data_IF_264233615940
#
_entry.id   IF_264233615940
#
_cell.length_a   1.000
_cell.length_b   1.000
_cell.length_c   1.000
_cell.angle_alpha   90.00
_cell.angle_beta   90.00
_cell.angle_gamma   90.00
#
_symmetry.space_group_name_H-M   'P 1'
#
loop_
_entity.id
_entity.type
_entity.pdbx_description
1 polymer ?
#
# COMPACT_ATOMS: atom_id res chain seq x y z
N UNK A 1 -5.08 -5.99 -13.66
CA UNK A 1 -3.98 -6.25 -14.06
C UNK A 1 -3.09 -7.26 -14.81
N UNK A 2 -3.33 -8.00 -14.24
CA UNK A 2 -2.27 -9.39 -14.71
C UNK A 2 -3.81 -10.21 -15.97
N UNK A 3 -4.88 -9.44 -16.28
CA UNK A 3 -5.86 -10.39 -17.05
C UNK A 3 -5.91 -9.16 -18.45
N UNK A 4 -5.65 -8.39 -17.67
CA UNK A 4 -5.48 -7.03 -18.62
C UNK A 4 -5.23 -7.70 -20.62
N UNK A 5 -3.70 -8.08 -20.66
CA UNK A 5 -3.67 -8.40 -22.39
C UNK A 5 -4.57 -9.46 -23.20
N UNK A 6 -5.53 -10.22 -21.99
CA UNK A 6 -6.49 -11.00 -22.35
C UNK A 6 -7.86 -10.56 -22.75
N UNK A 7 -8.34 -9.46 -21.70
CA UNK A 7 -9.34 -8.87 -21.75
C UNK A 7 -9.33 -7.66 -22.94
N UNK A 8 -8.52 -7.29 -23.58
CA UNK A 8 -8.09 -6.41 -24.44
C UNK A 8 -8.75 -6.95 -25.57
N UNK A 9 -9.36 -5.65 -26.85
CA UNK A 9 -10.40 -6.17 -28.06
C UNK A 9 -9.09 -6.08 -29.11
N UNK A 10 -8.40 -4.64 -28.90
CA UNK A 10 -7.75 -4.49 -30.29
C UNK A 10 -5.95 -4.12 -29.45
N UNK A 11 -5.16 -3.97 -30.44
CA UNK A 11 -3.55 -3.68 -29.87
C UNK A 11 -3.75 -1.84 -29.65
N UNK A 12 -3.38 -1.96 -28.20
CA UNK A 12 -4.09 -0.44 -27.74
C UNK A 12 -2.88 0.71 -28.06
N UNK A 13 -1.42 0.17 -29.47
CA UNK A 13 -0.88 1.08 -29.41
C UNK A 13 -0.94 1.59 -30.99
N UNK A 14 -1.83 0.51 -31.64
CA UNK A 14 -2.17 0.46 -32.79
C UNK A 14 -2.79 1.59 -33.18
N UNK A 15 -2.46 2.36 -34.06
CA UNK A 15 -3.25 3.59 -34.84
C UNK A 15 -3.56 3.75 -35.91
N UNK A 16 -5.29 3.42 -35.31
CA UNK A 16 -6.21 3.15 -36.55
C UNK A 16 -6.28 4.42 -38.02
N UNK A 17 -6.68 3.79 -39.27
CA UNK A 17 -6.61 4.72 -40.30
C UNK A 17 -8.23 5.34 -39.64
N UNK A 18 -9.06 4.68 -39.33
CA UNK A 18 -10.37 4.71 -39.11
C UNK A 18 -10.95 5.75 -38.66
N UNK A 19 -12.35 5.90 -38.02
CA UNK A 19 -13.02 7.78 -37.57
C UNK A 19 -12.12 7.49 -35.61
N UNK A 20 -11.82 9.21 -35.97
CA UNK A 20 -11.04 9.50 -34.76
C UNK A 20 -12.50 10.12 -33.78
N UNK A 21 -11.84 10.28 -32.76
CA UNK A 21 -12.83 10.55 -31.86
C UNK A 21 -14.20 9.55 -31.87
N UNK A 22 -14.60 8.72 -32.32
CA UNK A 22 -15.76 7.99 -32.98
C UNK A 22 -16.57 7.60 -31.35
N UNK A 23 -17.81 7.19 -31.52
CA UNK A 23 -18.58 7.43 -29.87
C UNK A 23 -18.72 5.46 -29.67
N UNK A 24 -18.71 5.58 -28.37
CA UNK A 24 -18.77 4.07 -28.08
C UNK A 24 -19.88 3.08 -29.34
N UNK A 25 -19.03 1.83 -29.49
CA UNK A 25 -19.81 0.91 -30.70
C UNK A 25 -19.09 -0.42 -30.20
N UNK A 26 -19.87 -1.62 -30.57
CA UNK A 26 -19.63 -2.75 -30.78
C UNK A 26 -18.24 -3.11 -30.99
N UNK A 27 -17.84 -2.40 -32.00
CA UNK A 27 -16.24 -2.39 -32.54
C UNK A 27 -15.60 -1.95 -31.76
N UNK A 28 -15.66 -0.68 -31.11
CA UNK A 28 -14.96 -0.01 -30.23
C UNK A 28 -16.04 0.47 -28.90
N UNK A 29 -15.60 -0.13 -27.89
CA UNK A 29 -16.82 -0.60 -26.79
C UNK A 29 -16.41 1.13 -25.66
N UNK A 30 -15.24 1.63 -26.25
CA UNK A 30 -15.42 3.07 -25.32
C UNK A 30 -15.23 4.21 -26.03
N UNK A 31 -15.38 3.54 -27.44
CA UNK A 31 -14.75 4.81 -28.70
C UNK A 31 -13.51 4.56 -29.14
N UNK A 32 -12.94 5.81 -29.85
CA UNK A 32 -11.92 6.23 -30.16
C UNK A 32 -10.98 7.42 -29.74
N UNK A 33 -9.65 6.87 -29.76
CA UNK A 33 -9.67 8.65 -29.46
C UNK A 33 -8.87 9.31 -30.20
N UNK A 34 -8.36 10.51 -30.20
CA UNK A 34 -7.60 11.60 -31.25
C UNK A 34 -6.73 10.91 -32.43
N UNK A 35 -6.05 9.85 -32.13
CA UNK A 35 -5.29 9.05 -33.08
C UNK A 35 -6.15 8.01 -33.92
N UNK A 36 -7.51 7.79 -33.33
CA UNK A 36 -8.35 6.76 -34.40
C UNK A 36 -7.86 5.38 -33.01
N UNK A 37 -6.73 5.37 -31.96
CA UNK A 37 -6.95 4.36 -31.09
C UNK A 37 -8.24 3.55 -29.70
N UNK A 38 -7.81 2.26 -30.04
CA UNK A 38 -9.23 1.89 -29.22
C UNK A 38 -8.98 2.29 -28.16
N UNK A 39 -9.56 2.90 -27.21
CA UNK A 39 -9.62 3.77 -25.54
C UNK A 39 -9.95 2.87 -24.93
N UNK A 40 -10.71 1.79 -24.92
CA UNK A 40 -10.83 0.26 -24.15
C UNK A 40 -9.81 -0.04 -23.92
N UNK A 41 -9.30 -0.81 -24.70
CA UNK A 41 -8.02 -1.40 -24.70
C UNK A 41 -6.71 -0.80 -23.97
N UNK A 42 -6.60 0.74 -24.42
CA UNK A 42 -5.82 1.61 -23.78
C UNK A 42 -5.69 1.91 -22.28
N UNK A 43 -7.03 2.03 -22.03
CA UNK A 43 -7.56 1.86 -20.62
C UNK A 43 -7.37 1.19 -19.39
N UNK A 44 -7.71 -0.63 -20.05
CA UNK A 44 -7.21 -1.75 -19.46
C UNK A 44 -5.90 -1.69 -19.44
N UNK A 45 -4.79 -1.73 -21.01
CA UNK A 45 -3.63 -1.77 -20.37
C UNK A 45 -2.80 -0.30 -19.97
N UNK A 46 -3.37 0.31 -19.59
CA UNK A 46 -2.56 1.69 -18.85
C UNK A 46 -2.70 1.36 -17.57
N UNK A 47 -4.17 0.69 -17.01
CA UNK A 47 -4.49 0.51 -15.33
C UNK A 47 -3.21 -0.43 -14.93
N UNK A 48 -2.43 -1.29 -15.94
CA UNK A 48 -1.67 -1.93 -15.04
C UNK A 48 -0.36 -1.56 -14.36
N UNK A 49 0.53 -0.47 -15.00
CA UNK A 49 1.02 0.51 -13.81
C UNK A 49 0.95 1.05 -12.90
N UNK A 50 -0.04 2.18 -13.07
CA UNK A 50 -1.02 2.22 -11.39
C UNK A 50 -1.15 1.28 -10.41
N UNK A 51 -1.68 0.05 -10.68
CA UNK A 51 -2.32 -0.94 -10.16
C UNK A 51 -0.76 -1.89 -9.79
N UNK A 52 0.17 -1.95 -10.05
CA UNK A 52 0.66 -2.41 -9.72
C UNK A 52 1.84 -1.71 -8.27
N UNK A 53 1.96 -0.19 -8.77
CA UNK A 53 2.57 0.74 -7.83
C UNK A 53 1.48 0.52 -6.67
N UNK A 54 0.46 0.80 -6.81
CA UNK A 54 -0.38 0.97 -5.97
C UNK A 54 -0.48 -0.42 -4.82
N UNK A 55 -0.72 -1.50 -5.03
CA UNK A 55 -0.29 -2.73 -4.58
C UNK A 55 0.87 -3.20 -4.18
N UNK A 56 1.79 -2.73 -4.72
CA UNK A 56 3.37 -2.77 -4.51
C UNK A 56 3.41 -2.01 -3.38
N UNK A 57 3.14 -0.43 -3.38
CA UNK A 57 3.54 0.21 -2.35
C UNK A 57 2.89 0.09 -0.96
N UNK A 58 1.61 -0.05 -0.89
CA UNK A 58 0.73 -0.24 0.32
C UNK A 58 0.94 -1.99 0.61
N UNK A 59 1.09 -2.73 -0.01
CA UNK A 59 1.68 -3.84 0.53
C UNK A 59 3.17 -4.18 1.34
N UNK A 60 4.20 -3.09 0.56
CA UNK A 60 5.47 -3.27 1.31
C UNK A 60 5.54 -2.13 2.59
N UNK A 61 4.14 -1.19 2.58
CA UNK A 61 4.13 -0.49 3.95
C UNK A 61 3.13 -0.86 4.57
N UNK A 62 2.71 -1.71 4.39
CA UNK A 62 1.51 -2.46 5.31
C UNK A 62 2.32 -3.62 6.82
N UNK A 63 3.48 -4.26 5.07
CA UNK A 63 3.92 -5.26 6.02
C UNK A 63 5.17 -4.92 6.97
N UNK A 64 5.92 -3.38 6.26
CA UNK A 64 6.38 -2.66 7.10
C UNK A 64 6.18 -2.12 8.44
N UNK A 65 5.09 -1.52 8.21
CA UNK A 65 4.26 -0.88 9.00
C UNK A 65 3.32 -1.87 10.25
N UNK A 66 3.04 -2.88 9.99
CA UNK A 66 2.71 -4.27 11.01
C UNK A 66 3.87 -4.19 11.89
N UNK A 67 5.02 -4.94 11.19
CA UNK A 67 6.16 -5.12 11.91
C UNK A 67 6.49 -4.07 12.71
N UNK A 68 6.88 -3.08 12.44
CA UNK A 68 6.91 -2.25 13.11
C UNK A 68 6.20 -1.67 14.29
N UNK A 69 5.22 -1.66 14.26
CA UNK A 69 4.11 -0.95 14.66
C UNK A 69 4.16 -2.36 15.92
N UNK A 70 4.27 -3.57 15.59
CA UNK A 70 3.61 -4.73 16.93
C UNK A 70 5.50 -4.19 17.72
N UNK A 71 6.32 -4.12 17.50
CA UNK A 71 7.70 -4.26 17.76
C UNK A 71 7.52 -2.80 18.68
N UNK A 72 7.05 -1.73 17.88
CA UNK A 72 6.48 -0.67 18.91
C UNK A 72 6.20 -0.90 20.37
N UNK A 73 4.38 -1.46 20.03
CA UNK A 73 3.38 -1.43 20.73
C UNK A 73 3.66 -2.81 22.15
N UNK A 74 4.54 -3.95 21.52
CA UNK A 74 4.84 -5.22 22.35
C UNK A 74 6.43 -4.71 22.81
N UNK A 75 7.01 -3.92 22.66
CA UNK A 75 8.39 -3.73 23.42
C UNK A 75 8.72 -2.55 24.27
N UNK A 76 10.02 -2.43 24.58
CA UNK A 76 10.22 -1.66 25.93
C UNK A 76 10.21 0.08 25.03
N UNK A 77 9.35 0.93 26.29
CA UNK A 77 9.66 2.07 26.22
C UNK A 77 10.31 3.24 25.40
N UNK A 78 11.61 2.53 25.13
CA UNK A 78 12.95 3.49 24.80
C UNK A 78 12.52 3.27 23.27
N UNK A 79 12.23 1.95 22.82
CA UNK A 79 11.90 1.52 21.36
C UNK A 79 10.84 2.11 20.70
N UNK A 80 9.88 2.20 21.17
CA UNK A 80 8.72 2.90 20.87
C UNK A 80 8.91 4.38 20.48
N UNK A 81 9.53 4.85 21.62
CA UNK A 81 10.04 6.18 21.63
C UNK A 81 10.91 6.67 20.17
N UNK A 82 11.63 5.40 20.41
CA UNK A 82 12.87 6.01 19.03
C UNK A 82 11.89 5.39 17.94
N UNK A 83 10.98 4.64 17.36
CA UNK A 83 10.14 4.31 16.62
C UNK A 83 9.40 5.46 15.98
N UNK A 84 8.76 6.21 17.14
CA UNK A 84 7.77 7.08 16.70
C UNK A 84 8.44 8.36 16.23
N UNK A 85 9.66 8.88 16.82
CA UNK A 85 10.62 9.83 16.46
C UNK A 85 10.68 9.87 15.61
N UNK A 86 11.31 8.45 14.42
CA UNK A 86 11.51 8.20 13.13
C UNK A 86 10.17 8.06 12.35
N UNK A 87 8.80 7.75 12.61
CA UNK A 87 8.05 7.70 11.72
C UNK A 87 7.11 9.66 12.21
N UNK A 88 7.72 10.32 12.87
CA UNK A 88 7.44 11.93 13.56
C UNK A 88 8.11 12.60 12.24
N UNK A 89 9.77 11.94 12.03
CA UNK A 89 10.35 12.71 11.28
C UNK A 89 10.21 12.68 9.68
N UNK A 90 9.80 11.34 9.61
CA UNK A 90 9.44 11.33 8.17
C UNK A 90 8.19 11.95 7.97
N UNK A 91 7.16 11.88 8.57
CA UNK A 91 6.02 12.93 8.27
C UNK A 91 6.33 14.57 8.56
N UNK A 92 7.20 15.18 8.69
CA UNK A 92 7.72 16.33 9.35
C UNK A 92 7.38 17.02 8.14
N UNK A 93 8.14 16.47 7.09
CA UNK A 93 8.04 16.99 5.38
C UNK A 93 6.81 16.69 4.66
N UNK A 94 6.46 18.07 3.82
CA UNK A 94 5.41 17.83 2.78
C UNK A 94 5.88 16.58 2.05
N UNK A 95 4.74 15.53 1.82
CA UNK A 95 4.57 14.56 1.14
C UNK A 95 5.59 14.42 -0.02
N UNK A 96 5.06 16.12 -1.14
CA UNK A 96 5.61 16.24 -2.29
C UNK A 96 7.06 16.54 -1.93
N UNK A 97 7.35 17.16 -1.51
CA UNK A 97 9.01 17.72 -1.35
C UNK A 97 9.49 16.61 -1.08
N UNK A 98 9.43 15.53 -0.05
CA UNK A 98 10.36 14.26 0.39
C UNK A 98 10.18 13.21 -0.89
N UNK A 99 8.78 13.52 -1.67
CA UNK A 99 9.01 12.44 -2.89
C UNK A 99 10.12 12.98 -3.54
N UNK A 100 10.42 14.52 -3.89
CA UNK A 100 10.95 15.08 -4.93
C UNK A 100 12.35 15.03 -5.10
N UNK A 101 12.72 15.26 -3.05
CA UNK A 101 14.48 14.80 -2.58
C UNK A 101 14.49 13.55 -2.66
N UNK A 102 13.84 12.68 -2.60
CA UNK A 102 14.14 11.03 -2.81
C UNK A 102 13.98 10.59 -4.36
N UNK A 103 13.34 10.74 -5.30
CA UNK A 103 13.26 10.81 -6.59
C UNK A 103 14.73 11.84 -7.06
N UNK A 104 14.94 12.86 -6.73
CA UNK A 104 16.30 13.47 -7.09
C UNK A 104 17.39 12.41 -6.71
N UNK A 105 17.44 12.29 -5.30
CA UNK A 105 18.95 10.66 -4.83
C UNK A 105 18.60 9.68 -5.73
N UNK A 106 17.47 9.10 -5.76
CA UNK A 106 17.77 7.73 -6.31
C UNK A 106 17.24 7.24 -7.69
N UNK A 107 17.77 8.44 -8.46
CA UNK A 107 16.55 8.79 -9.76
C UNK A 107 15.49 8.51 -10.31
N UNK A 108 15.03 8.74 -11.00
CA UNK A 108 13.55 8.03 -11.81
C UNK A 108 13.13 7.00 -12.15
N UNK A 109 12.44 6.24 -11.49
CA UNK A 109 11.87 4.26 -11.88
C UNK A 109 11.21 4.49 -11.07
N UNK A 110 10.37 3.44 -11.76
CA UNK A 110 9.31 2.58 -10.69
C UNK A 110 9.25 2.39 -9.29
N UNK A 111 10.62 1.65 -9.93
CA UNK A 111 11.25 1.22 -8.01
C UNK A 111 11.55 2.34 -6.92
N UNK A 112 11.53 3.19 -7.36
CA UNK A 112 11.76 4.78 -6.66
C UNK A 112 10.91 5.82 -6.27
N UNK A 113 9.23 5.80 -7.05
CA UNK A 113 8.40 6.02 -6.78
C UNK A 113 7.52 4.89 -5.88
N UNK A 114 7.70 3.23 -6.01
CA UNK A 114 7.38 2.46 -4.97
C UNK A 114 7.88 2.72 -4.00
N UNK A 115 9.19 2.90 -3.75
CA UNK A 115 10.00 3.04 -2.02
C UNK A 115 9.33 4.23 -1.44
N UNK A 116 9.27 5.28 -2.17
CA UNK A 116 9.02 6.39 -1.44
C UNK A 116 7.52 6.03 -1.38
N UNK A 117 6.31 6.22 -1.80
CA UNK A 117 5.24 5.81 -1.52
C UNK A 117 5.14 5.06 0.01
N UNK A 118 5.71 3.86 0.10
CA UNK A 118 5.85 3.22 1.11
C UNK A 118 6.61 3.74 2.42
N UNK A 119 7.87 4.14 1.83
CA UNK A 119 7.95 5.30 2.99
C UNK A 119 7.07 5.68 4.02
N UNK A 120 6.84 6.63 2.90
CA UNK A 120 5.94 8.37 3.55
C UNK A 120 4.63 7.50 3.98
N UNK A 121 4.01 6.29 3.35
CA UNK A 121 2.77 5.92 4.13
C UNK A 121 2.67 4.67 5.33
N UNK A 122 4.15 4.47 5.76
CA UNK A 122 4.05 3.11 6.35
C UNK A 122 4.06 3.64 7.84
N UNK A 123 4.91 5.15 8.54
CA UNK A 123 4.06 5.78 9.74
C UNK A 123 2.56 5.29 10.10
N UNK A 124 1.62 5.83 8.67
CA UNK A 124 0.37 5.84 9.26
C UNK A 124 -0.36 3.96 9.91
N UNK A 125 0.56 3.13 9.27
CA UNK A 125 0.07 1.53 9.68
C UNK A 125 0.31 1.38 10.57
N UNK A 126 1.67 1.36 10.88
CA UNK A 126 2.73 1.00 11.81
C UNK A 126 1.73 1.97 13.36
N UNK A 127 1.86 3.49 13.15
CA UNK A 127 0.67 4.17 14.28
C UNK A 127 -0.49 3.36 14.81
N UNK A 128 -1.43 3.12 13.68
CA UNK A 128 -2.60 2.00 14.24
C UNK A 128 -1.69 0.85 14.95
N UNK A 129 -1.14 0.19 14.17
CA UNK A 129 -0.69 -1.53 14.74
C UNK A 129 -0.11 -1.04 16.01
N UNK A 130 0.51 0.17 16.25
CA UNK A 130 1.00 0.25 17.81
C UNK A 130 0.47 -0.03 18.79
N UNK A 131 -1.04 1.44 18.44
CA UNK A 131 -2.05 1.63 19.26
C UNK A 131 -2.79 0.53 19.49
N UNK A 132 -3.14 -0.57 18.88
CA UNK A 132 -3.93 -1.36 18.52
C UNK A 132 -3.28 -2.43 19.82
N UNK A 133 -2.00 -2.63 19.16
CA UNK A 133 -1.27 -3.77 20.05
C UNK A 133 -1.24 -3.18 21.26
N UNK A 134 -0.81 -2.30 22.07
CA UNK A 134 -0.50 -1.55 23.37
C UNK A 134 -2.02 -1.80 23.75
N UNK A 135 -3.65 -1.18 23.36
CA UNK A 135 -4.36 -2.05 23.89
C UNK A 135 -4.77 -3.19 24.21
N UNK A 136 -4.21 -4.06 23.32
CA UNK A 136 -4.67 -5.27 23.14
C UNK A 136 -3.82 -6.09 24.90
N UNK A 137 -2.36 -5.61 24.73
CA UNK A 137 -1.51 -5.74 25.62
C UNK A 137 -1.40 -5.87 26.63
N UNK A 138 -2.79 -4.93 27.31
CA UNK A 138 -3.43 -4.61 28.45
C UNK A 138 -4.55 -5.32 28.98
N UNK A 139 -4.83 -6.29 27.93
CA UNK A 139 -5.69 -6.78 28.20
C UNK A 139 -5.84 -7.93 29.24
N UNK A 140 -7.37 -8.29 29.98
CA UNK A 140 -7.00 -9.64 31.02
C UNK A 140 -6.59 -10.86 30.01
N UNK A 141 -7.26 -11.28 28.44
CA UNK A 141 -7.23 -12.52 28.17
C UNK A 141 -5.75 -12.72 28.35
N UNK A 142 -4.79 -11.25 27.85
CA UNK A 142 -3.40 -11.49 27.34
C UNK A 142 -2.91 -11.88 28.80
N UNK A 143 -3.38 -11.11 29.96
CA UNK A 143 -2.75 -11.66 31.11
C UNK A 143 -3.38 -13.06 31.86
N UNK A 144 -4.36 -13.80 31.44
CA UNK A 144 -4.80 -15.20 31.41
C UNK A 144 -3.86 -16.04 30.83
N UNK A 145 -3.34 -15.55 29.51
CA UNK A 145 -2.59 -16.55 28.36
C UNK A 145 -1.00 -16.43 29.05
N UNK A 146 -0.29 -15.47 29.56
CA UNK A 146 0.57 -15.40 30.14
C UNK A 146 1.18 -16.12 31.47
N UNK A 147 -0.31 -16.40 32.05
CA UNK A 147 -0.07 -16.87 33.85
C UNK A 147 -0.14 -18.58 33.35
N UNK A 148 -1.12 -18.69 32.06
CA UNK A 148 -0.64 -20.21 31.75
C UNK A 148 0.74 -20.48 30.60
N UNK A 149 2.08 -19.85 31.41
CA UNK A 149 3.23 -19.78 30.58
C UNK A 149 2.80 -19.33 28.81
N UNK A 150 1.79 -18.77 27.86
CA UNK A 150 2.06 -18.52 26.96
C UNK A 150 3.18 -17.26 26.46
N UNK A 151 4.75 -18.09 25.85
CA UNK A 151 5.77 -17.00 25.40
C UNK A 151 5.19 -15.85 24.40
N UNK A 152 6.54 -14.93 24.37
CA UNK A 152 5.98 -13.71 23.76
C UNK A 152 5.38 -13.94 22.35
N UNK A 153 6.54 -14.67 21.57
CA UNK A 153 5.76 -14.80 20.18
C UNK A 153 4.81 -15.48 20.36
N UNK A 154 4.13 -16.52 20.45
CA UNK A 154 2.52 -17.19 20.86
C UNK A 154 1.89 -16.05 21.14
N UNK A 155 1.77 -15.73 22.00
CA UNK A 155 1.11 -13.96 22.38
C UNK A 155 0.84 -12.87 20.75
N UNK A 156 1.83 -12.65 20.56
CA UNK A 156 1.79 -11.90 19.14
C UNK A 156 1.44 -12.42 17.74
N UNK A 157 1.92 -13.54 17.79
CA UNK A 157 1.32 -14.55 16.20
C UNK A 157 -0.02 -14.97 16.42
N UNK A 158 -0.51 -15.43 17.79
CA UNK A 158 -2.09 -16.28 17.81
C UNK A 158 -2.66 -15.37 18.33
N UNK A 159 -3.09 -14.41 19.47
CA UNK A 159 -3.16 -13.68 19.72
C UNK A 159 -3.64 -12.39 19.73
N UNK A 160 -2.46 -11.56 19.68
CA UNK A 160 -2.66 -9.99 18.92
C UNK A 160 -2.61 -10.06 17.38
N UNK A 161 -1.90 -10.22 16.88
CA UNK A 161 -1.83 -10.17 15.77
C UNK A 161 -3.48 -10.55 14.58
N UNK A 162 -3.75 -11.27 14.77
CA UNK A 162 -5.42 -11.75 14.32
C UNK A 162 -6.22 -10.28 14.51
N UNK A 163 -6.00 -10.24 15.62
CA UNK A 163 -6.96 -8.49 16.28
C UNK A 163 -6.64 -7.56 15.99
N UNK A 164 -5.60 -7.25 15.37
CA UNK A 164 -4.81 -6.07 14.73
C UNK A 164 -5.35 -5.87 13.09
N UNK A 165 -5.21 -7.20 12.28
CA UNK A 165 -5.58 -7.51 11.37
C UNK A 165 -7.06 -6.84 10.84
N UNK A 166 -7.69 -6.54 11.60
CA UNK A 166 -9.16 -6.47 11.36
C UNK A 166 -9.21 -4.96 11.07
N UNK A 167 -8.86 -4.00 12.03
CA UNK A 167 -8.53 -2.16 11.76
C UNK A 167 -8.08 -1.99 11.24
N UNK A 168 -6.71 -2.65 10.08
CA UNK A 168 -5.96 -2.59 9.55
C UNK A 168 -6.21 -2.51 7.63
N UNK A 169 -7.11 -3.62 7.85
CA UNK A 169 -7.65 -3.87 6.60
C UNK A 169 -8.92 -2.74 5.92
N UNK A 170 -9.64 -2.28 7.11
CA UNK A 170 -10.59 -1.16 6.82
C UNK A 170 -9.68 0.10 6.84
N UNK A 171 -8.67 0.36 7.03
CA UNK A 171 -7.95 1.48 6.93
C UNK A 171 -6.97 1.18 5.51
N UNK A 172 -6.73 0.06 5.23
CA UNK A 172 -6.61 -0.14 3.73
C UNK A 172 -7.26 0.13 2.50
N UNK A 173 -8.64 0.14 3.00
CA UNK A 173 -9.70 0.30 2.29
C UNK A 173 -10.06 2.12 1.82
N UNK A 174 -9.95 2.93 2.56
CA UNK A 174 -10.03 4.23 2.61
C UNK A 174 -8.38 4.80 1.39
#
# INVERSE_FOLDING_TARGET
AIFAPLIVTHDPIRIMVGPRLAAPSLDFLLGTDHLGRDTFSRTIMGGRIPLLVAFASLGSSLAVGLVLGLIAGFGPRWLDNLLMLVFDTIRSFPSIIFALAMIALLGPSLASVILVISITSMPIYARVVRTQTEALRSSEYIAAERSMGAGTTRILAVHILPNVLGPLLILVSM
#
